data_IF_012912415182
#
_entry.id   IF_012912415182
#
_cell.length_a   1.000
_cell.length_b   1.000
_cell.length_c   1.000
_cell.angle_alpha   90.00
_cell.angle_beta   90.00
_cell.angle_gamma   90.00
#
_symmetry.space_group_name_H-M   'P 1'
#
loop_
_entity.id
_entity.type
_entity.pdbx_description
1 polymer ?
#
# COMPACT_ATOMS: atom_id res chain seq x y z
N UNK A 1 3.45 36.97 -6.51
CA UNK A 1 3.29 35.93 -7.76
C UNK A 1 3.40 34.43 -7.92
N UNK A 2 2.25 34.13 -7.80
CA UNK A 2 2.42 32.49 -7.61
C UNK A 2 3.17 32.12 -8.83
N UNK A 3 3.97 31.27 -8.98
CA UNK A 3 4.64 30.69 -10.31
C UNK A 3 3.70 29.60 -10.76
N UNK A 4 3.30 29.45 -11.97
CA UNK A 4 2.48 28.88 -12.89
C UNK A 4 2.56 27.25 -12.98
N UNK A 5 4.14 26.58 -12.50
CA UNK A 5 4.40 25.83 -12.86
C UNK A 5 3.75 25.22 -10.89
N UNK A 6 3.92 25.64 -10.06
CA UNK A 6 3.22 25.46 -9.07
C UNK A 6 1.25 25.85 -9.13
N UNK A 7 0.81 26.56 -9.63
CA UNK A 7 -0.47 26.76 -10.06
C UNK A 7 -0.62 25.52 -10.93
N UNK A 8 -0.02 24.57 -11.69
CA UNK A 8 -0.51 24.28 -12.49
C UNK A 8 -0.32 22.25 -11.87
N UNK A 9 0.47 22.71 -10.87
CA UNK A 9 1.50 21.05 -9.96
C UNK A 9 -0.05 21.28 -8.86
N UNK A 10 -0.67 22.31 -8.41
CA UNK A 10 -1.63 22.02 -7.15
C UNK A 10 -3.07 21.74 -7.68
N UNK A 11 -3.51 22.28 -9.21
CA UNK A 11 -4.18 21.47 -10.12
C UNK A 11 -4.43 20.47 -10.15
N UNK A 12 -3.02 19.46 -10.31
CA UNK A 12 -3.26 18.17 -11.28
C UNK A 12 -3.23 17.17 -9.89
N UNK A 13 -2.72 17.58 -8.49
CA UNK A 13 -2.58 17.04 -7.41
C UNK A 13 -4.44 16.94 -6.86
N UNK A 14 -5.23 18.61 -6.79
CA UNK A 14 -6.51 18.77 -6.30
C UNK A 14 -7.16 17.49 -7.20
N UNK A 15 -7.23 17.60 -8.67
CA UNK A 15 -8.11 16.64 -9.47
C UNK A 15 -7.58 15.11 -9.54
N UNK A 16 -6.43 14.70 -8.90
CA UNK A 16 -5.76 13.35 -9.00
C UNK A 16 -6.66 12.93 -7.12
N UNK A 17 -6.53 14.17 -6.54
CA UNK A 17 -7.48 13.62 -5.27
C UNK A 17 -9.12 13.29 -5.46
N UNK A 18 -9.52 13.89 -5.88
CA UNK A 18 -10.94 13.72 -6.92
C UNK A 18 -11.31 12.67 -7.52
N UNK A 19 -10.56 12.26 -8.02
CA UNK A 19 -10.50 10.85 -9.08
C UNK A 19 -10.39 10.04 -7.74
N UNK A 20 -9.71 9.70 -7.07
CA UNK A 20 -9.51 9.00 -6.15
C UNK A 20 -10.34 8.91 -5.17
N UNK A 21 -11.32 9.76 -5.09
CA UNK A 21 -12.67 9.45 -3.65
C UNK A 21 -13.86 8.36 -4.62
N UNK A 22 -13.64 8.49 -6.14
CA UNK A 22 -14.49 7.73 -6.88
C UNK A 22 -13.54 6.94 -7.39
N UNK A 23 -12.73 6.27 -6.93
CA UNK A 23 -11.88 4.81 -6.89
C UNK A 23 -12.11 4.09 -5.57
N UNK A 24 -12.29 2.97 -5.99
CA UNK A 24 -12.05 2.09 -5.05
C UNK A 24 -10.96 1.27 -4.88
N UNK A 25 -9.94 2.27 -3.95
CA UNK A 25 -8.49 2.04 -3.85
C UNK A 25 -8.42 2.18 -2.20
N UNK A 26 -7.64 1.08 -2.09
CA UNK A 26 -7.46 1.57 -0.23
C UNK A 26 -6.25 2.13 -0.13
N UNK A 27 -6.41 2.86 0.94
CA UNK A 27 -5.13 4.09 1.41
C UNK A 27 -4.48 3.54 2.96
N UNK A 28 -3.27 4.10 2.58
CA UNK A 28 -2.30 3.81 3.92
C UNK A 28 -2.85 3.83 5.22
N UNK A 29 -4.25 4.67 5.55
CA UNK A 29 -4.87 5.31 6.34
C UNK A 29 -5.49 3.56 6.99
N UNK A 30 -6.46 3.16 6.19
CA UNK A 30 -7.25 2.04 6.41
C UNK A 30 -6.43 1.43 6.16
N UNK A 31 -5.21 0.76 5.47
CA UNK A 31 -4.74 -0.72 5.50
C UNK A 31 -4.54 -0.89 6.81
N UNK A 32 -3.89 0.53 7.58
CA UNK A 32 -3.33 0.54 9.35
C UNK A 32 -4.56 0.01 9.82
N UNK A 33 -5.86 0.77 9.37
CA UNK A 33 -7.13 0.15 10.65
C UNK A 33 -7.76 -0.98 10.24
N UNK A 34 -7.19 -1.71 9.38
CA UNK A 34 -8.11 -3.12 9.10
C UNK A 34 -6.83 -3.76 9.63
N UNK A 35 -5.60 -3.46 9.42
CA UNK A 35 -4.47 -4.45 10.06
C UNK A 35 -4.28 -4.78 11.72
N UNK A 36 -4.70 -3.50 12.52
CA UNK A 36 -4.72 -3.07 13.92
C UNK A 36 -5.31 -4.00 14.36
N UNK A 37 -6.77 -4.33 14.36
CA UNK A 37 -7.24 -5.41 15.06
C UNK A 37 -7.22 -6.64 15.02
N UNK A 38 -6.07 -7.29 13.66
CA UNK A 38 -5.73 -8.95 13.02
C UNK A 38 -4.39 -8.83 14.02
N UNK A 39 -3.90 -7.49 14.37
CA UNK A 39 -2.42 -7.80 14.73
C UNK A 39 -2.47 -7.85 16.09
N UNK A 40 -3.98 -7.13 16.65
CA UNK A 40 -4.09 -7.47 18.26
C UNK A 40 -4.45 -8.68 18.59
N UNK A 41 -5.02 -9.66 18.03
CA UNK A 41 -5.54 -10.72 18.13
C UNK A 41 -4.28 -12.21 17.29
N UNK A 42 -3.12 -12.11 17.66
CA UNK A 42 -1.99 -12.73 16.84
C UNK A 42 -1.62 -13.50 18.28
N UNK A 43 -1.88 -13.38 19.56
CA UNK A 43 -1.36 -13.80 20.31
C UNK A 43 -2.16 -15.42 21.02
N UNK A 44 -3.22 -15.20 20.51
CA UNK A 44 -4.64 -16.43 20.33
C UNK A 44 -3.91 -17.10 19.00
N UNK A 45 -3.60 -16.42 17.62
CA UNK A 45 -3.58 -17.11 16.48
C UNK A 45 -2.30 -17.96 16.67
N UNK A 46 -1.25 -17.50 17.54
CA UNK A 46 -0.06 -17.97 17.84
C UNK A 46 0.13 -19.23 18.50
N UNK A 47 -0.72 -18.89 19.63
CA UNK A 47 -1.34 -20.58 20.88
C UNK A 47 -1.95 -21.11 19.93
N UNK A 48 -2.80 -20.99 19.21
CA UNK A 48 -3.58 -22.19 17.82
C UNK A 48 -2.47 -22.63 16.75
N UNK A 49 -1.89 -21.92 16.12
CA UNK A 49 -1.05 -22.42 15.09
C UNK A 49 0.29 -22.64 15.29
N UNK A 50 0.84 -21.93 16.18
CA UNK A 50 2.34 -21.64 16.90
C UNK A 50 3.06 -21.20 15.94
N UNK A 51 2.52 -20.09 15.24
CA UNK A 51 2.96 -18.97 14.18
C UNK A 51 1.88 -17.69 14.40
N UNK A 52 2.55 -16.62 13.93
CA UNK A 52 1.55 -15.58 13.41
C UNK A 52 1.59 -15.74 12.09
N UNK A 53 0.10 -15.07 12.08
CA UNK A 53 -0.68 -15.00 10.38
C UNK A 53 0.19 -14.64 9.57
N UNK A 54 0.27 -14.95 8.39
CA UNK A 54 1.23 -14.36 7.01
C UNK A 54 -0.01 -13.61 6.47
N UNK A 55 0.78 -13.15 5.58
CA UNK A 55 0.42 -11.72 4.36
C UNK A 55 0.42 -12.25 2.96
N UNK A 56 -0.67 -12.63 2.09
CA UNK A 56 -0.21 -12.78 0.66
C UNK A 56 -1.40 -12.25 -0.11
N UNK A 57 -1.21 -11.82 -1.58
CA UNK A 57 -2.01 -11.70 -2.60
C UNK A 57 -3.40 -12.67 -2.66
N UNK A 58 -4.31 -11.82 -3.26
CA UNK A 58 -5.69 -12.48 -3.78
C UNK A 58 -5.31 -13.51 -5.20
N UNK A 59 -4.02 -13.31 -5.41
CA UNK A 59 -3.39 -13.94 -7.24
C UNK A 59 -2.61 -14.68 -6.53
N UNK A 60 -2.38 -16.12 -7.25
CA UNK A 60 -1.05 -16.90 -6.69
C UNK A 60 -0.69 -16.94 -5.49
N UNK A 61 0.38 -17.72 -4.81
CA UNK A 61 1.76 -17.51 -3.86
C UNK A 61 1.96 -16.02 -3.94
N UNK A 62 1.58 -15.19 -4.43
CA UNK A 62 2.28 -13.84 -4.43
C UNK A 62 2.55 -13.54 -3.21
N UNK A 63 3.06 -12.87 -2.57
CA UNK A 63 3.67 -12.24 -1.07
C UNK A 63 4.09 -10.81 -1.40
N UNK A 64 3.72 -10.00 -0.55
CA UNK A 64 4.06 -8.37 -0.35
C UNK A 64 5.28 -8.28 0.39
N UNK A 65 6.22 -7.68 -0.27
CA UNK A 65 8.03 -7.39 -0.21
C UNK A 65 7.92 -5.86 0.80
N UNK A 66 7.77 -4.96 0.42
CA UNK A 66 8.21 -3.25 0.49
C UNK A 66 7.31 -2.11 0.02
N UNK A 67 7.05 -1.17 0.83
CA UNK A 67 6.68 -0.10 0.36
C UNK A 67 7.56 1.01 -0.16
N UNK A 68 7.12 0.89 -1.79
CA UNK A 68 7.95 2.34 -2.54
C UNK A 68 7.22 3.08 -3.45
N UNK A 69 7.93 4.57 -3.47
CA UNK A 69 7.27 5.03 -4.57
C UNK A 69 6.57 4.52 -6.04
N UNK A 70 5.23 4.53 -6.34
CA UNK A 70 4.97 4.01 -7.69
C UNK A 70 5.05 4.88 -8.64
N UNK A 71 5.43 4.06 -9.37
CA UNK A 71 6.29 5.03 -11.11
C UNK A 71 5.46 5.56 -11.76
N UNK A 72 4.07 5.21 -11.88
CA UNK A 72 2.65 6.09 -12.86
C UNK A 72 2.67 7.62 -12.42
N UNK A 73 2.46 7.99 -11.15
CA UNK A 73 2.43 9.49 -10.59
C UNK A 73 3.50 10.29 -9.98
N UNK A 74 4.75 9.16 -9.64
CA UNK A 74 5.66 9.25 -8.68
C UNK A 74 5.22 9.95 -6.93
N UNK A 75 4.11 10.17 -7.08
CA UNK A 75 3.33 11.08 -5.51
C UNK A 75 2.76 10.15 -4.76
N UNK A 76 2.47 8.96 -5.25
CA UNK A 76 1.42 7.72 -4.96
C UNK A 76 2.54 6.56 -4.43
N UNK A 77 1.66 5.55 -3.51
CA UNK A 77 2.56 4.45 -3.19
C UNK A 77 2.22 2.92 -3.88
N UNK A 78 3.58 2.48 -3.64
CA UNK A 78 3.82 1.21 -4.64
C UNK A 78 3.87 0.22 -3.12
N UNK A 79 3.13 -0.90 -3.19
CA UNK A 79 3.80 -1.86 -2.22
C UNK A 79 3.78 -3.67 -3.60
N UNK A 80 5.39 -3.94 -3.38
CA UNK A 80 6.15 -4.72 -4.39
C UNK A 80 5.24 -5.99 -3.78
N UNK A 81 5.84 -7.01 -5.03
CA UNK A 81 5.53 -8.69 -4.73
C UNK A 81 6.64 -9.47 -4.88
N UNK A 82 6.49 -10.87 -4.70
CA UNK A 82 7.55 -11.61 -4.64
C UNK A 82 6.84 -13.06 -4.73
N UNK A 83 7.56 -14.43 -5.98
CA UNK A 83 7.25 -15.35 -5.17
C UNK A 83 8.24 -15.93 -4.36
N UNK A 84 9.48 -15.39 -4.33
CA UNK A 84 10.45 -16.22 -3.53
C UNK A 84 10.59 -15.46 -1.86
N UNK A 85 11.30 -16.01 -1.16
CA UNK A 85 11.52 -15.42 0.46
C UNK A 85 10.78 -16.03 1.29
N UNK A 86 10.84 -15.99 2.45
CA UNK A 86 9.59 -16.09 3.86
C UNK A 86 8.72 -15.53 3.63
N UNK A 87 7.21 -16.23 4.00
CA UNK A 87 6.12 -15.40 4.22
C UNK A 87 5.92 -13.90 5.31
N UNK A 88 5.54 -13.32 5.00
CA UNK A 88 5.06 -11.98 5.50
C UNK A 88 4.54 -12.11 6.49
N UNK A 89 4.90 -11.84 8.30
CA UNK A 89 3.51 -11.67 9.19
C UNK A 89 2.79 -10.24 9.06
N UNK A 90 1.78 -10.71 9.44
CA UNK A 90 1.01 -9.45 9.45
C UNK A 90 1.64 -8.22 9.96
N UNK A 91 1.92 -8.44 11.55
CA UNK A 91 2.50 -7.21 12.53
C UNK A 91 3.80 -6.62 11.65
N UNK A 92 4.28 -7.37 10.72
CA UNK A 92 5.48 -6.97 9.92
C UNK A 92 5.06 -6.01 8.64
N UNK A 93 3.86 -6.59 8.15
CA UNK A 93 2.87 -5.50 7.16
C UNK A 93 2.91 -4.16 7.99
N UNK A 94 1.85 -4.49 8.74
CA UNK A 94 1.75 -3.28 10.05
C UNK A 94 2.54 -2.26 10.13
N UNK A 95 3.49 -3.05 10.57
CA UNK A 95 4.40 -2.17 11.17
C UNK A 95 5.57 -1.31 10.08
N UNK A 96 5.70 -1.78 8.64
CA UNK A 96 5.92 -0.89 7.74
C UNK A 96 4.95 0.13 6.92
N UNK A 97 3.45 -0.09 6.83
CA UNK A 97 2.82 0.68 6.49
C UNK A 97 2.36 1.84 7.54
N UNK A 98 2.39 1.77 8.78
CA UNK A 98 2.71 3.06 9.80
C UNK A 98 4.27 3.62 9.11
N UNK A 99 5.51 2.86 8.92
CA UNK A 99 6.37 3.46 8.79
C UNK A 99 6.74 4.36 7.89
N UNK A 100 5.79 4.01 6.70
CA UNK A 100 5.76 5.34 5.22
C UNK A 100 5.00 6.47 5.73
N UNK A 101 3.84 6.79 6.50
CA UNK A 101 3.37 7.71 6.71
C UNK A 101 4.10 9.01 7.85
N UNK A 102 4.14 10.08 6.88
CA UNK A 102 5.21 11.26 6.99
C UNK A 102 6.43 11.20 6.47
N UNK A 103 6.95 9.75 6.03
CA UNK A 103 8.06 9.38 5.14
C UNK A 103 8.12 10.30 4.07
N UNK A 104 9.35 10.98 3.71
CA UNK A 104 9.71 11.57 1.99
C UNK A 104 9.93 10.22 1.26
N UNK A 105 9.25 10.36 -0.23
CA UNK A 105 9.94 9.31 -0.90
C UNK A 105 10.87 10.29 -2.54
N UNK A 106 11.72 9.77 -2.99
CA UNK A 106 12.27 10.80 -3.99
C UNK A 106 11.51 9.84 -5.18
N UNK A 107 10.81 10.58 -5.76
CA UNK A 107 10.42 10.30 -7.14
C UNK A 107 11.50 9.46 -8.18
N UNK A 108 11.61 8.59 -9.10
CA UNK A 108 12.59 7.79 -9.97
C UNK A 108 12.92 9.27 -11.23
N UNK A 109 12.41 10.49 -11.02
CA UNK A 109 12.45 11.55 -11.87
C UNK A 109 13.12 12.62 -10.99
N UNK A 110 12.96 12.48 -9.81
CA UNK A 110 13.67 14.08 -9.14
C UNK A 110 11.82 14.31 -8.28
N UNK A 111 12.16 15.42 -7.58
CA UNK A 111 10.37 15.19 -6.94
C UNK A 111 11.19 14.41 -5.52
N UNK A 112 10.46 15.04 -4.05
CA UNK A 112 10.34 14.64 -2.86
C UNK A 112 8.58 14.91 -2.54
N UNK A 113 8.22 13.59 -2.40
CA UNK A 113 6.92 13.48 -1.81
C UNK A 113 6.61 12.85 -0.69
N UNK A 114 6.03 13.59 0.68
CA UNK A 114 5.77 12.74 1.72
C UNK A 114 4.39 12.01 1.63
N UNK A 115 4.49 11.17 2.41
CA UNK A 115 3.53 10.08 2.23
C UNK A 115 2.70 9.93 3.42
N UNK A 116 1.55 10.25 3.20
CA UNK A 116 0.04 10.77 4.12
C UNK A 116 -0.64 8.90 4.19
N UNK A 117 -1.69 9.40 5.25
CA UNK A 117 -2.66 8.42 5.56
C UNK A 117 -3.26 8.41 4.54
N UNK A 118 -4.02 9.49 3.77
CA UNK A 118 -4.82 9.56 2.48
C UNK A 118 -3.82 8.78 1.03
N UNK A 119 -2.40 8.37 1.19
CA UNK A 119 -2.07 8.27 0.16
C UNK A 119 -2.63 6.70 -0.69
N UNK A 120 -2.79 6.74 -1.54
CA UNK A 120 -3.25 5.53 -2.51
C UNK A 120 -2.64 4.29 -2.32
N UNK A 121 -2.44 2.60 -2.19
CA UNK A 121 -1.48 1.63 -2.61
C UNK A 121 -1.55 0.71 -3.85
N UNK A 122 -1.07 1.01 -4.73
CA UNK A 122 -0.75 0.19 -5.68
C UNK A 122 0.12 -1.01 -5.59
N UNK A 123 -0.37 -1.72 -6.45
CA UNK A 123 0.58 -3.14 -6.44
C UNK A 123 1.65 -2.94 -7.81
N UNK A 124 2.62 -3.20 -7.37
CA UNK A 124 3.86 -3.06 -8.52
C UNK A 124 5.38 -3.00 -8.08
N UNK A 125 6.03 -3.87 -8.29
CA UNK A 125 7.36 -3.56 -7.94
C UNK A 125 7.93 -2.72 -8.60
N UNK A 126 9.45 -2.03 -7.91
CA UNK A 126 10.21 -1.27 -8.43
C UNK A 126 10.17 -0.84 -9.83
N UNK A 127 10.49 0.67 -10.14
CA UNK A 127 10.39 0.97 -11.28
C UNK A 127 9.11 -0.04 -12.56
N UNK A 128 7.90 -0.25 -11.82
CA UNK A 128 6.95 -1.02 -12.45
C UNK A 128 5.85 0.17 -12.58
N UNK A 129 5.06 0.14 -13.68
CA UNK A 129 3.28 1.44 -13.75
C UNK A 129 2.42 0.58 -13.84
N UNK A 130 2.74 -0.90 -12.80
CA UNK A 130 1.47 -1.48 -13.04
C UNK A 130 0.00 -0.82 -12.34
N UNK A 131 -1.38 -1.32 -13.07
CA UNK A 131 -2.44 -0.52 -12.90
C UNK A 131 -3.57 -1.18 -11.35
N UNK A 132 -2.71 -2.10 -10.78
CA UNK A 132 -3.86 -3.17 -9.97
C UNK A 132 -3.31 -2.61 -8.66
N UNK A 133 -4.12 -2.12 -7.89
CA UNK A 133 -4.43 -1.68 -6.43
C UNK A 133 -5.07 -2.68 -5.67
N UNK A 134 -4.72 -2.22 -3.93
CA UNK A 134 -4.87 -2.65 -3.38
C UNK A 134 -6.55 -1.92 -2.79
N UNK A 135 -7.59 -3.24 -2.57
CA UNK A 135 -8.43 -2.32 -2.35
C UNK A 135 -9.49 -2.80 -0.84
N UNK A 136 -9.30 -4.54 -0.61
CA UNK A 136 -9.32 -4.81 0.48
C UNK A 136 -8.09 -5.61 1.40
N UNK A 137 -8.95 -6.12 2.48
CA UNK A 137 -8.28 -6.97 3.00
C UNK A 137 -9.33 -8.59 3.62
N UNK A 138 -8.42 -9.37 3.58
CA UNK A 138 -9.44 -10.60 4.14
C UNK A 138 -8.86 -11.30 5.13
N UNK A 139 -9.35 -11.60 6.35
CA UNK A 139 -8.85 -11.91 7.81
C UNK A 139 -9.32 -13.31 7.86
N UNK A 140 -8.31 -14.62 7.18
CA UNK A 140 -8.44 -15.76 7.67
C UNK A 140 -8.10 -16.81 8.64
N UNK A 141 -7.96 -15.47 10.06
CA UNK A 141 -7.17 -16.30 10.87
C UNK A 141 -6.01 -16.46 10.76
N UNK A 142 -5.71 -17.49 10.01
CA UNK A 142 -4.06 -18.28 10.03
C UNK A 142 -3.53 -17.25 8.83
N UNK A 143 -3.97 -16.75 7.91
CA UNK A 143 -3.53 -15.66 6.55
C UNK A 143 -4.50 -14.43 6.75
N UNK A 144 -3.91 -12.81 5.99
CA UNK A 144 -4.43 -11.94 6.04
C UNK A 144 -4.42 -12.08 4.20
N UNK A 145 -5.14 -12.29 3.39
CA UNK A 145 -5.33 -11.59 1.96
C UNK A 145 -5.15 -10.55 1.41
N UNK A 146 -4.34 -9.77 0.87
CA UNK A 146 -4.65 -8.77 0.28
C UNK A 146 -5.70 -8.59 -1.33
N UNK A 147 -6.29 -8.05 -0.92
CA UNK A 147 -7.65 -8.18 -2.70
C UNK A 147 -7.24 -7.14 -3.42
N UNK A 148 -7.01 -7.46 -4.23
CA UNK A 148 -6.51 -6.52 -5.60
C UNK A 148 -7.62 -6.63 -6.42
N UNK A 149 -7.43 -5.31 -7.28
CA UNK A 149 -8.36 -5.05 -8.67
C UNK A 149 -7.38 -4.04 -9.25
N UNK A 150 -7.22 -4.54 -10.56
CA UNK A 150 -7.47 -3.60 -12.03
C UNK A 150 -8.21 -2.69 -11.74
N UNK A 151 -7.36 -0.86 -11.94
CA UNK A 151 -7.98 -0.13 -11.66
C UNK A 151 -7.48 0.90 -13.21
N UNK A 152 -8.09 1.85 -13.69
CA UNK A 152 -7.66 2.46 -14.46
C UNK A 152 -7.31 3.25 -13.84
N UNK A 153 -5.78 3.76 -13.99
CA UNK A 153 -4.86 4.82 -13.54
C UNK A 153 -4.76 6.10 -13.86
#
# INVERSE_FOLDING_TARGET
MIDLQEMITNKFSAMRAEELKTMDIMTVGELIAKLEPIVAKQSEVIKKYGHEATVMFDFEYLKPTSFHSWRGVYAELALGFTEEGEEKPVSKLLEQARAVVGKTFTGYKGGDFVMGKTTPIWIANYGHTGQTALVDILDEEYSVILITKYLKG
#
